data_IF_308305036954
#
_entry.id   IF_308305036954
#
_cell.length_a   1.000
_cell.length_b   1.000
_cell.length_c   1.000
_cell.angle_alpha   90.00
_cell.angle_beta   90.00
_cell.angle_gamma   90.00
#
_symmetry.space_group_name_H-M   'P 1'
#
loop_
_entity.id
_entity.type
_entity.pdbx_description
1 polymer ?
#
# COMPACT_ATOMS: atom_id res chain seq x y z
N UNK A 1 -6.80 42.52 15.75
CA UNK A 1 -7.09 40.90 15.55
C UNK A 1 -8.09 40.19 15.23
N UNK A 2 -7.66 39.86 14.01
CA UNK A 2 -8.37 38.90 13.18
C UNK A 2 -8.51 37.40 13.56
N UNK A 3 -9.65 37.07 14.04
CA UNK A 3 -10.26 35.53 14.45
C UNK A 3 -10.00 34.80 13.40
N UNK A 4 -9.05 33.56 13.72
CA UNK A 4 -8.57 32.90 12.73
C UNK A 4 -10.04 31.97 12.90
N UNK A 5 -10.14 31.56 11.37
CA UNK A 5 -11.70 31.10 11.37
C UNK A 5 -11.38 29.13 11.83
N UNK A 6 -12.13 28.67 13.04
CA UNK A 6 -12.03 27.68 13.85
C UNK A 6 -12.21 26.49 12.22
N UNK A 7 -10.73 25.78 12.12
CA UNK A 7 -10.58 24.94 11.37
C UNK A 7 -11.80 23.70 11.77
N UNK A 8 -12.27 23.17 10.79
CA UNK A 8 -12.98 21.97 11.15
C UNK A 8 -12.41 20.86 11.55
N UNK A 9 -12.11 20.28 12.99
CA UNK A 9 -11.69 19.13 13.25
C UNK A 9 -11.65 18.03 12.70
N UNK A 10 -13.02 17.69 11.89
CA UNK A 10 -13.24 16.73 10.58
C UNK A 10 -11.82 16.78 9.84
N UNK A 11 -11.39 17.76 9.47
CA UNK A 11 -10.24 17.77 8.50
C UNK A 11 -8.46 17.27 8.71
N UNK A 12 -8.90 17.06 10.19
CA UNK A 12 -7.54 17.21 10.66
C UNK A 12 -6.75 15.30 10.44
N UNK A 13 -8.00 14.42 10.37
CA UNK A 13 -7.21 13.23 10.93
C UNK A 13 -8.35 12.07 9.74
N UNK A 14 -7.25 11.51 9.17
CA UNK A 14 -7.53 10.46 7.84
C UNK A 14 -7.47 9.20 8.85
N UNK A 15 -8.51 8.69 9.28
CA UNK A 15 -8.30 7.59 10.04
C UNK A 15 -8.47 5.62 9.08
N UNK A 16 -8.08 4.68 9.23
CA UNK A 16 -8.72 3.48 8.82
C UNK A 16 -10.16 2.96 8.98
N UNK A 17 -11.08 3.88 10.07
CA UNK A 17 -12.28 3.55 9.53
C UNK A 17 -12.79 4.26 8.44
N UNK A 18 -12.25 5.72 7.99
CA UNK A 18 -12.66 6.08 6.20
C UNK A 18 -12.65 5.32 5.41
N UNK A 19 -11.07 4.61 5.32
CA UNK A 19 -10.71 4.17 4.30
C UNK A 19 -11.61 2.51 4.30
N UNK A 20 -12.00 2.14 5.14
CA UNK A 20 -13.02 0.89 5.74
C UNK A 20 -14.34 1.18 4.92
N UNK A 21 -15.15 2.80 5.38
CA UNK A 21 -16.62 3.14 4.80
C UNK A 21 -16.54 3.37 3.37
N UNK A 22 -14.90 4.06 2.93
CA UNK A 22 -14.57 4.42 1.55
C UNK A 22 -14.37 2.97 0.67
N UNK A 23 -14.02 1.95 1.07
CA UNK A 23 -13.68 0.83 0.20
C UNK A 23 -15.39 0.14 0.49
N UNK A 24 -15.92 0.04 1.49
CA UNK A 24 -17.20 -0.38 1.51
C UNK A 24 -18.46 -0.10 0.78
N UNK A 25 -18.24 1.67 0.32
CA UNK A 25 -19.25 2.20 -0.36
C UNK A 25 -18.90 2.37 -1.98
N UNK A 26 -17.56 1.65 -2.16
CA UNK A 26 -16.88 1.46 -3.69
C UNK A 26 -17.96 0.41 -3.94
N UNK A 27 -17.27 -0.71 -3.18
CA UNK A 27 -17.60 -2.02 -3.87
C UNK A 27 -19.22 -2.36 -3.80
N UNK A 28 -20.17 -1.86 -2.72
CA UNK A 28 -21.67 -1.69 -3.05
C UNK A 28 -22.08 -0.73 -3.98
N UNK A 29 -20.96 0.08 -4.94
CA UNK A 29 -21.66 0.83 -6.00
C UNK A 29 -21.01 -0.16 -7.27
N UNK A 30 -20.29 -0.77 -6.93
CA UNK A 30 -19.65 -1.36 -8.36
C UNK A 30 -20.88 -2.73 -8.46
N UNK A 31 -21.01 -3.05 -7.42
CA UNK A 31 -22.29 -4.13 -7.61
C UNK A 31 -23.71 -4.15 -7.79
N UNK A 32 -23.97 -2.42 -7.63
CA UNK A 32 -25.23 -1.77 -8.14
C UNK A 32 -25.55 -0.96 -9.21
N UNK A 33 -24.18 -0.80 -10.08
CA UNK A 33 -23.52 -0.86 -11.14
C UNK A 33 -23.97 -1.73 -12.46
N UNK A 34 -24.40 -3.00 -11.82
CA UNK A 34 -24.73 -4.02 -13.19
C UNK A 34 -26.16 -3.67 -13.65
N UNK A 35 -25.96 -4.13 -14.64
CA UNK A 35 -27.64 -3.33 -15.48
C UNK A 35 -28.37 -4.24 -15.53
N UNK A 36 -28.57 -5.50 -15.14
CA UNK A 36 -28.89 -6.82 -14.85
C UNK A 36 -29.13 -7.38 -13.63
N UNK A 37 -29.77 -8.33 -13.29
CA UNK A 37 -29.79 -9.02 -12.17
C UNK A 37 -28.76 -10.33 -12.56
N UNK A 38 -28.77 -10.76 -13.37
CA UNK A 38 -27.72 -11.82 -14.06
C UNK A 38 -26.39 -11.39 -14.28
N UNK A 39 -26.21 -10.24 -14.72
CA UNK A 39 -24.54 -9.72 -14.33
C UNK A 39 -24.11 -9.53 -13.53
N UNK A 40 -25.30 -9.03 -12.48
CA UNK A 40 -24.40 -9.14 -11.07
C UNK A 40 -24.80 -10.05 -10.41
N UNK A 41 -25.31 -11.61 -10.17
CA UNK A 41 -25.10 -12.77 -10.14
C UNK A 41 -23.76 -13.16 -10.70
N UNK A 42 -23.93 -12.63 -12.00
CA UNK A 42 -22.20 -13.47 -12.94
C UNK A 42 -21.02 -12.65 -12.30
N UNK A 43 -21.16 -10.99 -11.74
CA UNK A 43 -20.30 -10.78 -11.40
C UNK A 43 -20.22 -11.19 -9.65
N UNK A 44 -20.52 -11.51 -9.15
CA UNK A 44 -20.49 -12.05 -7.74
C UNK A 44 -19.86 -13.56 -8.06
N UNK A 45 -20.49 -14.37 -8.97
CA UNK A 45 -19.29 -15.44 -9.38
C UNK A 45 -18.22 -15.29 -10.03
N UNK A 46 -18.00 -14.33 -10.84
CA UNK A 46 -16.58 -13.92 -11.55
C UNK A 46 -15.60 -13.32 -10.57
N UNK A 47 -16.29 -12.75 -9.47
CA UNK A 47 -15.43 -11.64 -8.41
C UNK A 47 -16.23 -12.46 -7.03
N UNK A 48 -15.87 -13.11 -6.80
CA UNK A 48 -16.66 -14.01 -5.33
C UNK A 48 -16.02 -13.13 -4.35
N UNK A 49 -14.37 -12.21 -4.52
CA UNK A 49 -14.28 -11.03 -3.64
C UNK A 49 -15.16 -10.05 -3.35
N UNK A 50 -15.91 -9.42 -4.37
CA UNK A 50 -17.15 -8.71 -3.83
C UNK A 50 -17.59 -8.77 -2.28
N UNK A 51 -18.86 -9.78 -1.99
CA UNK A 51 -18.86 -9.68 -0.64
C UNK A 51 -17.65 -9.37 0.28
N UNK A 52 -16.60 -10.01 -0.08
CA UNK A 52 -15.38 -10.18 1.22
C UNK A 52 -15.05 -8.26 1.41
N UNK A 53 -14.72 -7.68 0.06
CA UNK A 53 -14.62 -6.38 -0.47
C UNK A 53 -15.33 -5.26 0.33
N UNK A 54 -16.33 -5.30 0.36
CA UNK A 54 -17.73 -5.06 1.20
C UNK A 54 -17.58 -4.58 2.50
N UNK A 55 -17.19 -6.26 3.37
CA UNK A 55 -17.46 -6.44 4.57
C UNK A 55 -16.03 -5.93 5.07
N UNK A 56 -14.73 -6.73 4.44
CA UNK A 56 -13.63 -5.93 4.79
C UNK A 56 -12.48 -5.51 3.63
N UNK A 57 -13.10 -4.42 2.87
CA UNK A 57 -12.33 -3.69 2.20
C UNK A 57 -10.60 -3.27 2.05
N UNK A 58 -10.07 -3.71 3.03
CA UNK A 58 -8.76 -3.81 3.79
C UNK A 58 -8.53 -5.05 4.76
N UNK A 59 -7.36 -5.72 3.43
CA UNK A 59 -6.59 -6.98 3.83
C UNK A 59 -6.05 -7.22 5.08
N UNK A 60 -5.77 -7.76 5.50
CA UNK A 60 -5.42 -7.91 7.11
C UNK A 60 -3.97 -7.67 7.80
N UNK A 61 -2.90 -7.60 6.82
CA UNK A 61 -1.83 -6.75 6.92
C UNK A 61 -2.09 -5.24 6.52
N UNK A 62 -2.98 -4.99 6.03
CA UNK A 62 -3.04 -3.49 5.27
C UNK A 62 -3.94 -2.77 6.76
N UNK A 63 -4.03 -3.78 7.38
CA UNK A 63 -4.86 -2.53 8.47
C UNK A 63 -3.98 -2.38 9.75
N UNK A 64 -2.91 -2.66 9.82
CA UNK A 64 -1.54 -1.70 10.35
C UNK A 64 -0.88 -1.27 9.32
N UNK A 65 -0.24 -0.98 8.42
CA UNK A 65 0.14 -0.56 6.98
C UNK A 65 -0.33 0.71 6.86
N UNK A 66 -1.89 0.66 6.56
CA UNK A 66 -2.81 1.90 6.32
C UNK A 66 -2.84 2.51 7.40
N UNK A 67 -2.73 2.23 8.45
CA UNK A 67 -2.87 2.79 9.90
C UNK A 67 -1.20 3.44 9.89
N UNK A 68 -0.32 3.05 9.76
CA UNK A 68 1.31 3.79 9.93
C UNK A 68 1.34 4.97 9.25
N UNK A 69 0.84 4.45 7.85
CA UNK A 69 0.90 5.70 6.80
C UNK A 69 -0.37 6.92 6.97
N UNK A 70 -1.40 6.72 7.47
CA UNK A 70 -2.19 7.52 7.21
C UNK A 70 -2.00 8.70 9.47
N UNK A 71 -1.66 8.28 10.01
CA UNK A 71 -0.92 9.00 11.34
C UNK A 71 0.27 9.25 10.81
N UNK A 72 1.35 8.80 10.34
CA UNK A 72 2.62 9.59 9.62
C UNK A 72 2.06 10.81 8.73
N UNK A 73 0.99 10.37 7.62
CA UNK A 73 0.83 11.16 7.27
C UNK A 73 0.31 12.96 7.96
N UNK A 74 -0.43 12.55 8.63
CA UNK A 74 -0.86 13.18 9.77
C UNK A 74 0.21 13.89 10.80
N UNK A 75 1.13 13.14 10.75
CA UNK A 75 2.42 13.73 11.51
C UNK A 75 3.77 14.62 10.88
N UNK A 76 3.30 14.15 9.68
CA UNK A 76 4.78 14.72 9.18
C UNK A 76 4.39 15.72 7.58
N UNK A 77 3.17 15.08 7.22
CA UNK A 77 2.63 16.22 5.84
C UNK A 77 1.36 16.34 6.10
N UNK A 78 0.58 16.57 6.84
CA UNK A 78 -0.93 16.36 7.01
C UNK A 78 -2.10 17.38 5.81
N UNK A 79 -1.11 17.97 5.51
CA UNK A 79 -1.79 18.88 4.23
C UNK A 79 -0.80 18.81 3.10
N UNK A 80 -0.63 17.85 1.91
CA UNK A 80 0.19 17.61 1.19
C UNK A 80 -0.23 19.02 0.09
N UNK A 81 0.16 19.35 -0.76
CA UNK A 81 0.52 19.80 -2.13
C UNK A 81 -0.19 19.48 -3.37
N UNK A 82 0.81 17.72 -3.42
CA UNK A 82 1.29 17.13 -4.52
C UNK A 82 1.80 15.85 -3.88
N UNK A 83 0.65 14.77 -3.92
CA UNK A 83 0.76 13.33 -3.33
C UNK A 83 0.97 12.65 -4.37
N UNK A 84 2.08 11.53 -4.79
CA UNK A 84 2.20 10.14 -5.64
C UNK A 84 2.11 9.14 -5.15
N UNK A 85 1.28 8.21 -5.46
CA UNK A 85 1.36 6.99 -4.94
C UNK A 85 1.75 6.22 -5.62
N UNK A 86 2.70 5.15 -5.38
CA UNK A 86 4.06 4.66 -6.48
C UNK A 86 2.39 2.75 -5.78
N UNK A 87 1.74 2.44 -6.75
CA UNK A 87 1.29 1.06 -6.71
C UNK A 87 0.74 0.47 -5.25
N UNK A 88 0.83 1.52 -4.31
CA UNK A 88 0.07 0.83 -3.39
C UNK A 88 -1.25 0.35 -3.17
N UNK A 89 -1.90 -0.69 -2.23
CA UNK A 89 -3.06 -0.89 -2.42
C UNK A 89 -4.23 0.25 -2.94
N UNK A 90 -5.08 0.38 -3.70
CA UNK A 90 -6.05 1.59 -4.50
C UNK A 90 -6.45 1.72 -3.65
N UNK A 91 -6.86 1.45 -2.41
CA UNK A 91 -8.00 2.25 -1.89
C UNK A 91 -7.18 3.26 -0.55
N UNK A 92 -6.44 3.28 -0.53
CA UNK A 92 -4.98 4.36 0.00
C UNK A 92 -5.25 5.59 -0.71
N UNK A 93 -4.41 5.79 -2.00
CA UNK A 93 -4.63 6.89 -2.49
C UNK A 93 -6.45 7.64 -2.60
N UNK A 94 -7.06 6.48 -3.09
CA UNK A 94 -8.87 6.75 -3.15
C UNK A 94 -8.95 7.71 -2.04
N UNK A 95 -8.54 7.45 -1.00
CA UNK A 95 -8.67 7.64 0.47
C UNK A 95 -8.32 8.86 0.66
N UNK A 96 -7.15 9.36 0.47
CA UNK A 96 -6.46 10.62 0.92
C UNK A 96 -6.57 11.58 -0.34
N UNK A 97 -7.44 10.90 -1.77
CA UNK A 97 -8.20 12.05 -2.48
C UNK A 97 -9.33 12.57 -2.47
N UNK A 98 -10.20 11.52 -1.65
CA UNK A 98 -11.38 11.62 -0.89
C UNK A 98 -11.43 12.24 -0.12
N UNK A 99 -10.40 12.17 0.73
CA UNK A 99 -10.53 13.11 2.52
C UNK A 99 -9.63 14.59 1.91
N UNK A 100 -8.87 14.84 1.43
CA UNK A 100 -8.08 15.87 0.47
C UNK A 100 -8.02 16.27 -0.80
N UNK A 101 -9.58 17.52 -0.36
CA UNK A 101 -9.67 17.17 -2.25
C UNK A 101 -8.81 18.69 -2.76
N UNK A 102 -8.20 19.09 -1.89
CA UNK A 102 -7.47 20.17 -2.20
C UNK A 102 -6.04 19.47 -2.81
N UNK A 103 -5.63 18.07 -2.30
CA UNK A 103 -4.61 17.94 -2.72
C UNK A 103 -4.74 17.09 -4.17
N UNK A 104 -3.38 17.73 -4.96
CA UNK A 104 -3.25 16.57 -5.97
C UNK A 104 -2.72 15.38 -6.04
N UNK A 105 -3.46 14.22 -6.31
CA UNK A 105 -3.13 13.09 -5.82
C UNK A 105 -3.03 12.50 -7.78
N UNK A 106 -1.49 11.96 -7.61
CA UNK A 106 -1.11 10.77 -8.71
C UNK A 106 -1.26 9.41 -8.23
N UNK A 107 -1.73 8.59 -8.75
CA UNK A 107 -1.57 7.05 -8.41
C UNK A 107 -1.33 6.41 -9.81
N UNK A 108 0.09 5.54 -9.88
CA UNK A 108 0.55 4.38 -10.61
C UNK A 108 0.69 3.34 -10.34
N UNK A 109 0.34 2.47 -11.20
CA UNK A 109 0.96 1.39 -11.26
C UNK A 109 1.50 0.49 -12.41
N UNK A 110 1.96 -0.96 -12.79
CA UNK A 110 2.33 -1.62 -14.07
C UNK A 110 1.06 -1.80 -14.80
N UNK A 111 0.44 -2.51 -13.30
CA UNK A 111 -0.80 -3.36 -13.83
C UNK A 111 -2.24 -2.09 -14.23
N UNK A 112 -2.46 -2.29 -15.51
CA UNK A 112 -3.52 -2.13 -15.77
C UNK A 112 -4.72 -2.13 -15.44
N UNK A 113 -4.88 -3.22 -15.05
CA UNK A 113 -6.26 -3.54 -14.07
C UNK A 113 -6.28 -2.38 -12.88
N UNK A 114 -5.62 -2.47 -12.06
CA UNK A 114 -5.03 -1.48 -11.00
C UNK A 114 -5.61 -0.28 -11.30
N UNK A 115 -5.01 0.43 -12.55
CA UNK A 115 -5.29 1.40 -12.79
C UNK A 115 -6.73 1.78 -13.13
N UNK A 116 -6.77 1.10 -14.00
CA UNK A 116 -8.97 0.95 -14.16
C UNK A 116 -9.19 1.13 -13.11
N UNK A 117 -8.80 0.57 -12.40
CA UNK A 117 -10.27 0.04 -10.80
C UNK A 117 -10.27 1.57 -10.42
N UNK A 118 -8.96 2.47 -10.42
CA UNK A 118 -8.65 3.52 -9.50
C UNK A 118 -9.58 4.78 -10.84
N UNK A 119 -9.51 4.56 -12.18
CA UNK A 119 -10.14 5.25 -12.51
C UNK A 119 -11.63 5.04 -12.12
N UNK A 120 -12.17 4.09 -12.29
CA UNK A 120 -13.57 3.74 -11.73
C UNK A 120 -13.81 3.96 -10.44
N UNK A 121 -13.18 4.35 -9.35
CA UNK A 121 -13.45 4.75 -8.17
C UNK A 121 -13.42 6.32 -8.51
N UNK A 122 -12.27 6.68 -9.29
CA UNK A 122 -12.46 8.11 -9.45
C UNK A 122 -13.79 9.28 -10.16
N UNK A 123 -14.34 8.48 -10.97
CA UNK A 123 -15.71 8.53 -11.67
C UNK A 123 -16.58 8.39 -10.54
N UNK A 124 -16.70 6.86 -10.09
CA UNK A 124 -17.97 7.08 -8.98
C UNK A 124 -18.16 7.79 -7.91
N UNK A 125 -16.89 8.32 -7.33
CA UNK A 125 -17.28 9.43 -6.29
C UNK A 125 -17.03 10.55 -6.93
N UNK A 126 -16.93 10.87 -8.51
CA UNK A 126 -16.42 12.24 -8.45
C UNK A 126 -15.52 12.91 -8.28
N UNK A 127 -13.95 12.17 -8.59
CA UNK A 127 -12.89 13.32 -7.48
C UNK A 127 -12.54 13.81 -8.91
N UNK A 128 -12.01 14.54 -8.57
CA UNK A 128 -11.63 15.73 -9.54
C UNK A 128 -9.90 16.22 -9.51
N UNK A 129 -9.56 15.65 -8.26
CA UNK A 129 -8.08 15.90 -7.90
C UNK A 129 -6.98 14.62 -7.77
N UNK A 130 -7.60 13.67 -8.30
CA UNK A 130 -6.86 12.25 -8.79
C UNK A 130 -6.85 11.59 -10.22
N UNK A 131 -5.34 11.89 -10.68
CA UNK A 131 -5.64 10.58 -11.89
C UNK A 131 -4.23 9.50 -11.69
N UNK A 132 -5.01 8.09 -12.36
CA UNK A 132 -4.25 7.28 -12.53
C UNK A 132 -4.10 6.84 -13.81
N UNK A 133 -2.12 6.48 -13.91
CA UNK A 133 -1.33 6.27 -14.98
C UNK A 133 -0.83 4.56 -14.57
N UNK A 134 -0.70 3.97 -15.93
CA UNK A 134 0.20 3.16 -16.24
C UNK A 134 1.76 3.62 -15.77
N UNK A 135 2.43 3.30 -15.35
CA UNK A 135 3.62 3.87 -14.85
C UNK A 135 4.82 2.57 -14.25
N UNK A 136 5.89 2.62 -14.49
CA UNK A 136 6.99 2.01 -14.09
C UNK A 136 7.56 2.76 -12.87
N UNK A 137 7.97 2.07 -11.91
CA UNK A 137 8.37 2.89 -10.77
C UNK A 137 9.94 3.33 -10.77
N UNK A 138 10.97 2.15 -11.52
CA UNK A 138 11.91 2.11 -11.88
C UNK A 138 12.49 3.46 -12.95
N UNK A 139 10.92 4.20 -13.81
CA UNK A 139 11.12 5.30 -14.28
C UNK A 139 9.97 6.25 -14.50
N UNK A 140 10.10 7.11 -13.57
CA UNK A 140 8.59 8.12 -13.44
C UNK A 140 8.39 8.88 -13.94
N UNK A 141 7.31 9.03 -14.77
CA UNK A 141 7.01 9.94 -16.02
C UNK A 141 6.93 11.20 -15.21
N UNK A 142 7.59 11.94 -13.94
CA UNK A 142 6.93 12.63 -13.37
C UNK A 142 8.46 13.92 -13.49
N UNK A 143 8.38 15.16 -13.10
CA UNK A 143 9.60 16.38 -12.89
C UNK A 143 9.85 15.77 -11.85
N UNK A 144 11.30 16.03 -11.80
CA UNK A 144 12.39 16.11 -10.30
C UNK A 144 11.33 17.29 -9.36
N UNK A 145 11.41 17.27 -8.11
CA UNK A 145 10.79 17.68 -6.61
C UNK A 145 9.63 17.93 -6.54
N UNK A 146 8.93 17.26 -7.56
CA UNK A 146 7.16 17.80 -7.92
C UNK A 146 6.24 17.27 -7.31
N UNK A 147 6.74 16.30 -5.68
CA UNK A 147 5.35 16.07 -4.61
C UNK A 147 5.86 16.31 -3.23
N UNK A 148 5.11 16.78 -2.51
CA UNK A 148 5.64 16.67 -1.28
C UNK A 148 5.66 15.48 -0.44
N UNK A 149 4.95 14.60 -0.80
CA UNK A 149 4.43 13.15 -0.15
C UNK A 149 4.50 11.93 -1.42
N UNK A 150 4.94 10.82 -1.00
CA UNK A 150 5.25 9.80 -1.71
C UNK A 150 5.03 8.66 -0.84
N UNK A 151 3.74 7.71 -1.23
CA UNK A 151 3.74 6.40 -0.58
C UNK A 151 4.07 5.44 -0.98
N UNK A 152 4.74 4.17 -1.03
CA UNK A 152 4.66 2.95 -1.46
C UNK A 152 4.52 1.95 -0.41
N UNK A 153 3.09 0.85 -0.58
CA UNK A 153 3.03 0.43 0.64
C UNK A 153 3.11 -1.25 0.20
N UNK A 154 4.16 -2.12 0.31
CA UNK A 154 4.47 -3.23 -0.19
C UNK A 154 4.73 -3.36 -1.82
N UNK A 155 5.49 -2.99 -1.88
CA UNK A 155 5.67 -2.96 -3.41
C UNK A 155 6.86 -2.95 -3.77
N UNK A 156 8.08 -2.02 -3.70
CA UNK A 156 9.61 -2.52 -3.56
C UNK A 156 10.08 -3.58 -3.43
N UNK A 157 9.48 -4.77 -3.04
CA UNK A 157 9.49 -5.94 -2.51
C UNK A 157 9.21 -6.88 -3.70
N UNK A 158 8.33 -6.42 -5.03
CA UNK A 158 8.02 -7.02 -5.98
C UNK A 158 8.85 -6.80 -7.45
N UNK A 159 9.49 -5.81 -6.72
CA UNK A 159 10.47 -4.91 -8.78
C UNK A 159 11.32 -5.46 -8.70
N UNK A 160 11.62 -6.41 -9.96
CA UNK A 160 12.38 -7.53 -10.42
C UNK A 160 14.20 -6.59 -10.99
N UNK A 161 14.92 -7.09 -11.20
CA UNK A 161 15.22 -8.73 -10.84
C UNK A 161 15.53 -8.56 -8.79
N UNK A 162 15.55 -9.88 -8.79
CA UNK A 162 15.77 -10.31 -7.11
C UNK A 162 17.27 -9.00 -6.60
N UNK A 163 17.77 -9.34 -7.18
CA UNK A 163 19.36 -8.10 -6.86
C UNK A 163 19.38 -7.06 -7.37
N UNK A 164 18.95 -5.76 -6.59
CA UNK A 164 19.05 -4.39 -6.83
C UNK A 164 17.50 -3.73 -7.78
N UNK A 165 16.58 -4.31 -7.90
CA UNK A 165 16.20 -4.37 -9.19
C UNK A 165 15.07 -3.12 -8.25
N UNK A 166 14.65 -3.11 -7.42
CA UNK A 166 14.43 -1.58 -6.43
C UNK A 166 15.33 -0.94 -6.01
N UNK A 167 16.22 -0.56 -6.67
CA UNK A 167 17.33 0.84 -5.96
C UNK A 167 17.39 1.26 -7.41
N UNK A 168 16.67 1.70 -8.76
CA UNK A 168 16.51 2.42 -9.84
C UNK A 168 15.64 3.33 -9.10
N UNK A 169 14.12 2.24 -8.25
CA UNK A 169 12.56 2.50 -7.91
C UNK A 169 12.60 3.45 -6.80
N UNK A 170 13.96 3.38 -6.05
CA UNK A 170 14.50 4.36 -4.74
C UNK A 170 14.71 5.74 -5.15
N UNK A 171 15.65 5.52 -6.44
CA UNK A 171 16.19 6.94 -6.85
C UNK A 171 14.97 8.01 -7.39
N UNK A 172 14.29 6.87 -8.16
CA UNK A 172 13.55 7.69 -8.95
C UNK A 172 12.16 8.68 -7.42
N UNK A 173 12.03 7.46 -6.59
CA UNK A 173 11.25 7.90 -5.50
C UNK A 173 11.81 9.02 -4.86
N UNK A 174 13.30 9.33 -4.79
CA UNK A 174 13.86 10.61 -4.15
C UNK A 174 14.27 11.67 -5.30
N UNK A 175 13.98 11.30 -6.62
CA UNK A 175 14.36 12.51 -7.38
C UNK A 175 13.01 13.55 -7.57
N UNK A 176 11.85 12.26 -7.53
CA UNK A 176 10.41 13.13 -7.43
C UNK A 176 10.55 13.91 -6.39
N UNK A 177 10.40 13.63 -5.37
CA UNK A 177 10.49 14.49 -3.86
C UNK A 177 10.86 15.33 -4.24
N UNK A 178 9.97 16.73 -3.27
CA UNK A 178 10.31 18.08 -3.04
C UNK A 178 11.40 18.18 -1.73
N UNK A 179 12.06 19.27 -2.08
CA UNK A 179 13.26 19.40 -0.61
C UNK A 179 11.94 19.43 0.42
N UNK A 180 12.50 19.40 1.70
CA UNK A 180 11.63 18.93 3.19
C UNK A 180 10.07 17.76 2.39
N UNK A 181 9.88 17.27 1.41
CA UNK A 181 8.77 16.07 1.40
C UNK A 181 9.06 14.82 2.04
N UNK A 182 7.96 13.80 2.30
CA UNK A 182 8.05 13.10 2.54
C UNK A 182 7.79 11.62 2.26
N UNK A 183 8.48 10.82 1.94
CA UNK A 183 8.04 9.36 1.74
C UNK A 183 7.84 8.41 2.82
N UNK A 184 7.07 8.09 2.46
CA UNK A 184 6.36 6.43 3.49
C UNK A 184 6.66 5.39 2.82
N UNK A 185 7.61 4.55 3.37
CA UNK A 185 6.86 3.22 2.70
C UNK A 185 6.87 1.66 3.82
N UNK A 186 6.44 0.53 2.99
CA UNK A 186 6.25 -0.22 3.94
C UNK A 186 6.55 -1.53 3.01
N UNK A 187 7.61 -2.30 3.77
CA UNK A 187 8.37 -3.58 2.75
C UNK A 187 8.44 -4.71 4.03
N UNK A 188 8.47 -6.10 3.30
CA UNK A 188 8.41 -7.20 4.19
C UNK A 188 9.67 -7.50 4.62
N UNK A 189 9.79 -7.70 5.82
CA UNK A 189 11.06 -7.48 6.82
C UNK A 189 11.25 -8.71 7.62
N UNK A 190 12.66 -9.52 7.77
CA UNK A 190 13.18 -10.58 8.09
C UNK A 190 14.24 -10.40 8.83
N UNK A 191 14.74 -10.93 9.52
CA UNK A 191 16.12 -10.68 10.63
C UNK A 191 17.46 -11.06 9.74
N UNK A 192 16.77 -12.00 8.82
CA UNK A 192 17.94 -12.22 7.04
C UNK A 192 17.29 -12.00 6.14
N UNK A 193 17.93 -11.87 5.24
CA UNK A 193 17.20 -11.78 3.50
C UNK A 193 16.79 -13.54 3.28
N UNK A 194 15.91 -13.22 2.33
CA UNK A 194 15.36 -14.05 1.63
C UNK A 194 14.04 -13.66 0.83
N UNK A 195 14.23 -14.59 -0.62
CA UNK A 195 13.22 -14.04 -1.76
C UNK A 195 12.86 -15.37 -1.44
N UNK A 196 10.82 -14.92 -2.24
CA UNK A 196 10.65 -16.00 -2.81
C UNK A 196 10.24 -15.81 -4.13
N UNK A 197 9.93 -17.51 -4.64
CA UNK A 197 9.43 -17.43 -6.04
C UNK A 197 8.19 -18.37 -6.21
N UNK A 198 7.75 -17.69 -7.06
CA UNK A 198 6.37 -18.89 -7.35
C UNK A 198 6.32 -19.29 -8.99
N UNK A 199 5.74 -20.75 -8.98
CA UNK A 199 5.39 -21.47 -10.42
C UNK A 199 3.86 -20.31 -11.11
N UNK A 200 4.49 -19.97 -12.18
CA UNK A 200 3.35 -19.72 -13.32
C UNK A 200 3.90 -18.12 -13.86
N UNK A 201 1.97 -17.11 -13.67
CA UNK A 201 2.76 -16.06 -14.00
C UNK A 201 2.67 -15.52 -12.63
N UNK A 202 3.61 -14.27 -12.22
CA UNK A 202 3.85 -13.65 -11.56
C UNK A 202 3.78 -11.75 -11.86
N UNK A 203 2.91 -11.02 -11.75
CA UNK A 203 2.47 -9.58 -11.92
C UNK A 203 3.46 -9.42 -13.94
N UNK A 204 2.27 -9.95 -14.37
CA UNK A 204 2.66 -9.85 -15.95
C UNK A 204 3.83 -10.77 -16.42
N UNK A 205 4.93 -11.41 -15.48
CA UNK A 205 5.88 -12.33 -15.93
C UNK A 205 5.60 -13.69 -16.11
N UNK A 206 5.60 -14.22 -17.11
CA UNK A 206 5.42 -15.65 -17.61
C UNK A 206 7.18 -16.38 -17.46
N UNK A 207 6.75 -17.59 -16.51
CA UNK A 207 7.96 -18.23 -16.90
C UNK A 207 7.79 -19.09 -17.93
N UNK A 208 9.04 -18.54 -18.79
CA UNK A 208 8.99 -19.85 -20.29
C UNK A 208 9.84 -20.48 -20.35
N UNK A 209 10.08 -21.47 -19.06
CA UNK A 209 10.92 -22.64 -18.71
C UNK A 209 10.22 -23.98 -17.57
N UNK A 210 8.93 -23.26 -17.07
CA UNK A 210 8.62 -24.06 -15.81
C UNK A 210 9.28 -23.83 -14.82
N UNK A 211 10.62 -22.97 -14.35
CA UNK A 211 10.81 -22.56 -13.52
C UNK A 211 10.44 -21.67 -12.57
N UNK A 212 10.68 -21.44 -11.02
CA UNK A 212 9.51 -20.89 -10.70
C UNK A 212 10.33 -19.21 -10.80
N UNK A 213 9.02 -17.91 -10.53
CA UNK A 213 9.64 -16.76 -11.14
C UNK A 213 9.90 -15.83 -9.42
N UNK A 214 10.52 -15.48 -9.81
CA UNK A 214 10.78 -13.93 -8.69
C UNK A 214 9.88 -13.69 -8.24
N UNK A 215 8.82 -13.64 -6.59
CA UNK A 215 7.69 -12.90 -6.45
C UNK A 215 7.89 -11.53 -5.64
N UNK A 216 8.60 -12.23 -4.71
CA UNK A 216 9.13 -10.80 -3.63
C UNK A 216 10.36 -10.88 -2.78
N UNK A 217 11.14 -10.08 -2.32
CA UNK A 217 12.18 -10.22 -1.44
C UNK A 217 11.88 -10.03 0.05
N UNK A 218 12.10 -10.41 0.96
CA UNK A 218 12.38 -10.21 2.72
C UNK A 218 13.49 -9.42 2.87
N UNK A 219 13.24 -8.08 3.59
CA UNK A 219 14.47 -6.85 3.52
C UNK A 219 14.85 -7.60 4.86
N UNK A 220 16.60 -7.60 5.45
CA UNK A 220 17.12 -7.46 6.16
C UNK A 220 17.42 -5.91 6.44
N UNK A 221 17.79 -5.84 7.92
CA UNK A 221 18.38 -3.93 7.58
C UNK A 221 19.53 -3.92 6.78
N UNK A 222 20.71 -4.34 6.66
CA UNK A 222 21.64 -3.94 5.89
C UNK A 222 20.76 -3.49 3.77
N UNK A 223 20.35 -4.89 3.23
CA UNK A 223 19.69 -4.54 2.25
C UNK A 223 18.96 -3.37 2.31
N UNK A 224 17.77 -2.91 3.60
CA UNK A 224 17.03 -2.25 3.39
C UNK A 224 17.57 -0.33 3.52
N UNK A 225 18.58 -0.76 4.48
CA UNK A 225 19.72 0.59 4.48
C UNK A 225 20.20 1.21 3.09
N UNK A 226 20.65 -0.01 2.18
CA UNK A 226 21.61 0.18 1.67
C UNK A 226 20.72 0.29 0.07
N UNK A 227 19.31 -0.41 -0.09
CA UNK A 227 18.69 -0.16 -1.95
C UNK A 227 17.98 0.36 -1.72
N UNK A 228 17.16 0.51 -0.69
CA UNK A 228 16.09 2.04 -0.22
C UNK A 228 16.16 3.34 0.35
N UNK A 229 16.98 3.35 1.18
CA UNK A 229 17.35 4.40 2.31
C UNK A 229 18.60 5.24 1.62
N UNK A 230 20.04 4.45 1.42
CA UNK A 230 20.86 5.37 0.79
C UNK A 230 20.62 5.07 -0.95
N UNK A 231 20.36 4.52 -1.68
CA UNK A 231 20.13 4.66 -2.95
C UNK A 231 18.63 5.78 -3.16
N UNK A 232 17.98 6.01 -2.69
CA UNK A 232 16.99 6.88 -2.76
C UNK A 232 18.03 8.67 -2.53
N UNK A 233 19.12 8.63 -1.38
CA UNK A 233 19.64 10.27 -1.33
C UNK A 233 18.46 10.47 -0.37
N UNK A 234 17.43 9.77 0.32
CA UNK A 234 16.57 10.45 1.39
C UNK A 234 17.34 10.30 2.73
N UNK A 235 16.77 11.26 3.77
CA UNK A 235 17.29 11.05 5.30
C UNK A 235 16.32 9.97 5.77
N UNK A 236 16.52 9.06 6.71
CA UNK A 236 15.89 8.27 7.09
C UNK A 236 15.56 8.54 8.75
N UNK A 237 14.10 9.50 8.71
CA UNK A 237 13.64 10.14 9.86
C UNK A 237 13.25 8.83 11.12
N UNK A 238 12.35 7.56 10.74
CA UNK A 238 12.24 7.00 11.54
C UNK A 238 11.96 6.02 10.98
N UNK A 239 12.60 4.52 11.42
CA UNK A 239 11.48 3.26 11.32
C UNK A 239 11.27 2.29 12.15
N UNK A 240 10.40 2.12 11.83
CA UNK A 240 9.55 1.28 12.62
C UNK A 240 8.99 -0.43 12.59
N UNK A 241 8.74 -1.41 13.04
CA UNK A 241 8.10 -2.49 12.47
C UNK A 241 7.26 -2.89 12.93
N UNK A 242 6.03 -3.82 12.34
CA UNK A 242 5.56 -4.37 12.68
C UNK A 242 5.82 -5.58 12.63
N UNK A 243 5.60 -6.33 14.03
CA UNK A 243 5.29 -7.73 14.59
C UNK A 243 4.33 -8.72 14.26
N UNK A 244 4.37 -10.05 13.37
CA UNK A 244 3.36 -10.81 13.65
C UNK A 244 3.04 -11.90 15.07
N UNK A 245 2.13 -12.11 15.48
CA UNK A 245 2.58 -12.97 17.01
C UNK A 245 1.90 -14.44 16.34
N UNK A 246 2.43 -14.99 15.33
CA UNK A 246 1.56 -16.34 15.48
C UNK A 246 2.82 -17.50 15.34
N UNK A 247 2.03 -18.37 15.93
CA UNK A 247 2.80 -19.57 16.50
C UNK A 247 4.13 -20.51 15.72
N UNK A 248 4.32 -20.32 14.19
CA UNK A 248 5.09 -20.96 13.58
C UNK A 248 6.30 -20.53 13.98
N UNK A 249 7.71 -21.18 13.68
CA UNK A 249 8.82 -21.60 14.03
C UNK A 249 9.64 -20.87 12.56
N UNK A 250 8.82 -21.26 11.76
CA UNK A 250 9.30 -20.97 10.30
C UNK A 250 8.91 -19.54 10.15
N UNK A 251 10.02 -18.52 9.82
CA UNK A 251 10.04 -17.43 9.15
C UNK A 251 8.87 -17.03 8.16
N UNK A 252 9.09 -18.07 6.93
CA UNK A 252 8.37 -18.45 6.10
C UNK A 252 6.78 -18.31 5.92
N UNK A 253 5.97 -18.74 7.12
CA UNK A 253 4.89 -19.25 7.42
C UNK A 253 4.37 -18.73 8.19
N UNK A 254 3.52 -17.31 7.80
CA UNK A 254 2.70 -16.17 8.26
C UNK A 254 1.32 -16.68 8.57
N UNK A 255 0.72 -16.15 8.91
CA UNK A 255 -0.81 -15.76 9.58
C UNK A 255 -1.77 -15.80 7.97
N UNK A 256 -1.16 -14.53 7.44
CA UNK A 256 -1.52 -14.19 6.01
C UNK A 256 -1.42 -15.02 4.83
N UNK A 257 -0.47 -16.01 5.30
CA UNK A 257 -0.59 -17.37 4.39
C UNK A 257 -1.59 -18.33 4.43
N UNK A 258 -1.96 -18.17 5.15
CA UNK A 258 -3.01 -19.37 5.76
C UNK A 258 -4.55 -18.47 5.77
N UNK A 259 -5.05 -17.04 5.92
CA UNK A 259 -5.64 -16.68 5.87
C UNK A 259 -5.92 -15.57 4.41
N UNK A 260 -5.12 -15.59 3.97
CA UNK A 260 -5.70 -14.56 2.81
C UNK A 260 -4.68 -15.21 1.30
N UNK A 261 -4.36 -16.22 1.73
CA UNK A 261 -3.68 -17.02 -0.06
C UNK A 261 -4.40 -17.30 -0.85
N UNK A 262 -5.27 -18.02 -0.78
CA UNK A 262 -6.46 -18.65 -1.63
C UNK A 262 -7.65 -17.18 -1.04
N UNK A 263 -8.64 -17.71 -2.28
CA UNK A 263 -10.02 -17.21 -2.66
C UNK A 263 -11.14 -17.74 -1.59
N UNK A 264 -10.78 -18.70 -1.21
CA UNK A 264 -11.38 -19.37 -0.35
C UNK A 264 -11.17 -18.95 1.36
N UNK A 265 -10.03 -18.68 0.91
CA UNK A 265 -9.55 -18.49 2.56
C UNK A 265 -10.00 -16.75 2.82
N UNK A 266 -9.81 -15.93 1.87
CA UNK A 266 -10.45 -14.64 1.99
C UNK A 266 -11.93 -14.16 2.20
N UNK A 267 -12.92 -15.40 1.45
CA UNK A 267 -13.65 -15.46 1.63
C UNK A 267 -14.31 -16.11 3.17
N UNK A 268 -13.23 -17.07 3.90
CA UNK A 268 -14.10 -17.10 5.40
C UNK A 268 -13.56 -16.63 6.29
N UNK A 269 -12.15 -15.94 6.43
CA UNK A 269 -11.59 -14.98 6.98
C UNK A 269 -11.70 -13.53 6.94
N UNK A 270 -11.71 -12.90 5.85
CA UNK A 270 -12.28 -11.88 5.12
C UNK A 270 -12.67 -11.04 6.07
N UNK A 271 -13.89 -10.99 7.04
CA UNK A 271 -14.78 -10.59 8.09
C UNK A 271 -13.81 -10.44 9.04
N UNK A 272 -12.92 -11.06 9.43
CA UNK A 272 -12.13 -11.17 10.86
C UNK A 272 -10.70 -10.45 10.29
N UNK A 273 -10.59 -10.39 9.49
CA UNK A 273 -8.89 -9.66 9.21
C UNK A 273 -9.27 -8.73 10.11
N UNK A 274 -10.01 -7.53 10.81
CA UNK A 274 -9.82 -6.49 11.47
C UNK A 274 -9.47 -6.83 12.86
N UNK A 275 -10.06 -7.72 13.13
CA UNK A 275 -10.21 -9.02 14.46
C UNK A 275 -8.72 -9.30 14.34
N UNK A 276 -8.29 -10.17 13.41
CA UNK A 276 -7.04 -11.10 13.52
C UNK A 276 -6.35 -10.01 13.19
N UNK A 277 -5.48 -8.56 12.51
CA UNK A 277 -4.87 -7.78 12.47
C UNK A 277 -4.88 -7.52 14.20
N UNK A 278 -5.61 -6.89 14.60
CA UNK A 278 -5.74 -6.03 16.47
C UNK A 278 -5.08 -7.62 17.33
N UNK A 279 -5.22 -8.42 16.96
CA UNK A 279 -4.76 -10.17 18.05
C UNK A 279 -3.49 -10.18 17.86
N UNK A 280 -3.28 -10.40 16.35
CA UNK A 280 -1.75 -11.49 15.45
C UNK A 280 -1.09 -10.41 15.06
N UNK A 281 -1.03 -9.04 14.58
CA UNK A 281 0.30 -7.77 14.27
C UNK A 281 -0.20 -6.92 15.53
N UNK A 282 1.26 -6.52 15.82
CA UNK A 282 1.49 -5.53 16.69
C UNK A 282 1.52 -3.92 15.89
N UNK A 283 1.45 -3.01 16.57
CA UNK A 283 1.67 -1.39 16.24
C UNK A 283 2.88 -1.56 15.70
N UNK A 284 3.52 -0.89 14.83
CA UNK A 284 4.95 -0.12 14.34
C UNK A 284 5.48 0.02 15.31
N UNK A 285 6.26 -0.64 15.93
CA UNK A 285 7.38 -0.55 17.48
C UNK A 285 8.94 -0.33 16.88
N UNK A 286 9.76 -0.36 17.88
CA UNK A 286 11.15 -0.24 17.68
C UNK A 286 11.62 -1.89 17.28
N UNK A 287 12.97 -2.28 16.52
CA UNK A 287 12.97 -3.72 15.79
C UNK A 287 13.66 -4.10 17.42
N UNK A 288 14.19 -4.13 18.65
CA UNK A 288 14.32 -4.51 19.42
C UNK A 288 13.71 -4.73 20.59
N UNK A 289 12.13 -4.44 20.36
CA UNK A 289 11.17 -4.46 21.13
C UNK A 289 10.01 -5.72 20.16
N UNK A 290 10.83 -6.10 18.75
CA UNK A 290 10.22 -7.49 17.95
C UNK A 290 10.51 -8.81 18.30
N UNK A 291 9.87 -9.79 18.48
CA UNK A 291 10.58 -11.17 18.61
C UNK A 291 10.41 -11.65 17.26
N UNK A 292 9.38 -11.32 16.60
CA UNK A 292 9.14 -11.87 14.55
C UNK A 292 8.56 -10.68 14.17
N UNK A 293 9.92 -9.48 13.41
CA UNK A 293 9.30 -8.43 12.94
C UNK A 293 8.99 -8.97 11.46
N UNK A 294 7.75 -8.15 10.76
CA UNK A 294 7.26 -8.62 9.61
C UNK A 294 7.57 -7.64 8.34
N UNK A 295 7.26 -6.72 8.57
CA UNK A 295 6.87 -5.63 7.69
C UNK A 295 7.77 -4.58 8.60
N UNK A 296 8.70 -3.73 7.89
CA UNK A 296 8.96 -2.48 8.55
C UNK A 296 8.66 -1.53 7.72
N UNK A 297 8.66 -0.16 8.77
CA UNK A 297 7.71 0.54 8.24
C UNK A 297 8.88 2.20 8.34
N UNK A 298 9.21 2.95 7.35
CA UNK A 298 9.70 3.90 6.90
C UNK A 298 9.26 4.88 6.65
N UNK A 299 9.86 6.10 7.41
CA UNK A 299 9.52 7.54 7.04
C UNK A 299 10.71 8.16 6.48
N UNK A 300 11.14 8.74 5.42
CA UNK A 300 11.83 9.13 4.92
C UNK A 300 11.49 11.15 4.78
N UNK A 301 12.72 11.61 4.70
CA UNK A 301 12.50 12.89 4.23
C UNK A 301 14.08 13.30 3.31
N UNK A 302 13.55 13.75 2.30
CA UNK A 302 14.44 14.87 1.23
C UNK A 302 15.33 15.91 2.09
N UNK A 303 16.28 16.16 2.09
CA UNK A 303 16.74 16.58 2.36
C UNK A 303 16.94 18.68 1.94
#
# INVERSE_FOLDING_TARGET
MAEEPARDERQRTIGLRHAWRLGARLAVKEWASGRTMLRRCLSVVRHPSYPITWLSPISYTRQREFAFVLESIARYRPFPGAFLDISSPKLLPVTIAYARPQTRVDSIDILEGDVLWVREAVTHLGLRNLTASIADARTLPFADESFDLVTSVSVFEHIAPEKGGEAPAARELGRVLAPGGIALLTVPFSQAYFAEYRAGTVYERASTDGQPIFYQRFYDMDLLKRNLVAASGLRLVSIHFIEERFFSRDPRKRLASYISGTRRQRLVFGLLYPLLARVFLSRPKELEKCTKPYIACLVLRKP
#
